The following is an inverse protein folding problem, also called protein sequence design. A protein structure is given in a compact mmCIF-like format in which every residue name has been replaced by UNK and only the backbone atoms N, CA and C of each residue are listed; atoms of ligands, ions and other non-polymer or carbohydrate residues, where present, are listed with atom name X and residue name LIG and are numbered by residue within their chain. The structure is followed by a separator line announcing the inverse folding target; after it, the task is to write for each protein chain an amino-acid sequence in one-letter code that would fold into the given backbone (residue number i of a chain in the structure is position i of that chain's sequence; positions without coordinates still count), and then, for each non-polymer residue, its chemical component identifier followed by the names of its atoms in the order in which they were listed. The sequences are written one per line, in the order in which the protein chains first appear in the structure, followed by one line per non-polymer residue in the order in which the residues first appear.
data_IF_941956838676
#
_entry.id   IF_941956838676
#
_cell.length_a   1.000
_cell.length_b   1.000
_cell.length_c   1.000
_cell.angle_alpha   90.00
_cell.angle_beta   90.00
_cell.angle_gamma   90.00
#
_symmetry.space_group_name_H-M   'P 1'
#
loop_
_entity.id
_entity.type
_entity.pdbx_description
1 polymer ?
#
# COMPACT_ATOMS: atom_id res chain seq x y z
N UNK A 1 -14.36 -10.07 21.25
CA UNK A 1 -14.48 -9.66 22.70
C UNK A 1 -13.13 -8.53 22.53
N UNK A 2 -12.86 -7.69 23.03
CA UNK A 2 -11.87 -6.30 23.16
C UNK A 2 -11.01 -7.04 24.35
N UNK A 3 -10.27 -7.56 24.04
CA UNK A 3 -9.37 -7.98 25.13
C UNK A 3 -8.33 -7.05 25.85
N UNK A 4 -8.66 -5.66 26.65
CA UNK A 4 -7.72 -5.09 27.08
C UNK A 4 -6.30 -5.80 28.24
N UNK A 5 -5.38 -4.64 28.09
CA UNK A 5 -4.23 -5.02 28.56
C UNK A 5 -4.41 -5.51 30.19
N UNK A 6 -5.37 -5.50 30.85
CA UNK A 6 -5.80 -5.49 32.82
C UNK A 6 -6.22 -6.86 32.06
N UNK A 7 -7.12 -6.83 31.28
CA UNK A 7 -7.64 -8.58 31.02
C UNK A 7 -6.46 -9.29 30.38
N UNK A 8 -5.34 -8.94 30.49
CA UNK A 8 -4.26 -10.10 29.73
C UNK A 8 -3.06 -10.50 30.80
N UNK A 9 -2.81 -8.99 31.22
CA UNK A 9 -1.70 -8.92 32.26
C UNK A 9 -1.96 -9.12 33.67
N UNK A 10 -3.33 -8.64 34.41
CA UNK A 10 -4.11 -8.71 35.52
C UNK A 10 -3.39 -7.10 36.43
N UNK A 11 -3.22 -6.61 35.49
CA UNK A 11 -2.56 -5.15 36.70
C UNK A 11 -2.57 -4.06 35.03
N UNK A 12 -2.28 -3.08 35.54
CA UNK A 12 -1.97 -1.92 34.62
C UNK A 12 -0.73 -1.53 34.21
N UNK A 13 -0.07 -1.59 33.22
CA UNK A 13 1.19 -1.54 32.90
C UNK A 13 1.81 -0.16 32.94
N UNK A 14 3.10 -0.23 33.67
CA UNK A 14 3.56 1.14 34.11
C UNK A 14 3.10 1.48 35.30
N UNK A 15 1.62 1.58 35.72
CA UNK A 15 1.25 2.15 36.97
C UNK A 15 1.42 0.91 38.35
N UNK A 16 1.53 -0.38 37.87
CA UNK A 16 0.93 -1.00 38.91
C UNK A 16 2.50 -2.22 39.00
N UNK A 17 3.76 -1.97 37.77
CA UNK A 17 4.78 -2.87 38.12
C UNK A 17 5.55 -3.09 39.23
N UNK A 18 5.77 -4.09 39.54
CA UNK A 18 6.57 -4.20 40.55
C UNK A 18 8.28 -4.19 39.94
N UNK A 19 8.73 -4.15 41.41
CA UNK A 19 10.35 -4.19 41.20
C UNK A 19 10.84 -4.45 39.94
N UNK A 20 11.13 -6.34 39.93
CA UNK A 20 11.18 -7.06 38.96
C UNK A 20 10.45 -6.73 37.23
N UNK A 21 9.61 -5.76 37.34
CA UNK A 21 9.10 -6.10 36.26
C UNK A 21 9.67 -4.31 35.62
N UNK A 22 10.02 -3.32 36.63
CA UNK A 22 10.66 -2.46 36.37
C UNK A 22 11.77 -3.03 35.87
N UNK A 23 12.83 -3.27 36.18
CA UNK A 23 14.36 -4.15 36.38
C UNK A 23 14.23 -4.52 34.75
N UNK A 24 13.02 -5.46 34.72
CA UNK A 24 12.83 -6.18 32.96
C UNK A 24 13.15 -5.40 31.84
N UNK A 25 11.83 -3.88 32.17
CA UNK A 25 11.72 -2.82 31.27
C UNK A 25 12.85 -2.09 30.95
N UNK A 26 13.66 -1.90 32.48
CA UNK A 26 15.15 -1.42 32.15
C UNK A 26 16.17 -1.81 31.17
N UNK A 27 16.38 -2.96 31.41
CA UNK A 27 17.18 -4.14 30.69
C UNK A 27 16.88 -4.03 29.22
N UNK A 28 15.89 -3.99 29.12
CA UNK A 28 14.96 -4.18 27.80
C UNK A 28 15.52 -2.74 26.88
N UNK A 29 15.20 -2.12 27.29
CA UNK A 29 15.54 -0.23 27.15
C UNK A 29 16.59 -0.67 27.09
N UNK A 30 17.62 -0.74 27.56
CA UNK A 30 19.36 -0.60 27.60
C UNK A 30 19.95 -1.76 26.24
N UNK A 31 19.09 -2.51 26.72
CA UNK A 31 19.65 -3.84 25.27
C UNK A 31 18.82 -2.86 23.62
N UNK A 32 17.63 -2.57 23.55
CA UNK A 32 17.31 -1.73 22.34
C UNK A 32 18.33 -0.60 22.51
N UNK A 33 19.07 0.30 23.17
CA UNK A 33 19.58 1.19 23.18
C UNK A 33 21.25 0.33 22.76
N UNK A 34 21.62 -0.31 23.02
CA UNK A 34 22.82 -1.03 22.66
C UNK A 34 23.27 -1.53 20.87
N UNK A 35 21.74 -2.29 21.00
CA UNK A 35 21.83 -2.68 19.53
C UNK A 35 21.62 -1.08 18.67
N UNK A 36 20.69 -0.55 18.34
CA UNK A 36 20.79 1.25 17.94
C UNK A 36 21.75 1.68 17.74
N UNK A 37 23.01 1.99 18.63
CA UNK A 37 24.32 2.40 19.09
C UNK A 37 25.26 1.50 18.24
N UNK A 38 25.16 0.35 17.95
CA UNK A 38 25.29 -0.94 17.39
C UNK A 38 25.02 -0.70 15.71
N UNK A 39 24.35 -1.05 15.65
CA UNK A 39 23.54 -0.84 13.94
C UNK A 39 22.54 0.40 13.63
N UNK A 40 22.83 1.29 14.39
CA UNK A 40 22.11 2.39 13.88
C UNK A 40 20.43 1.94 13.74
N UNK A 41 19.61 3.28 13.13
CA UNK A 41 18.33 3.04 13.02
C UNK A 41 18.29 2.18 11.71
N UNK A 42 17.02 0.80 12.44
CA UNK A 42 16.66 -0.02 12.10
C UNK A 42 15.68 0.89 10.55
N UNK A 43 16.26 1.19 9.36
CA UNK A 43 15.23 1.42 8.47
C UNK A 43 14.27 0.12 7.91
N UNK A 44 13.28 0.36 8.56
CA UNK A 44 12.41 -0.72 8.13
C UNK A 44 11.79 0.23 6.55
N UNK A 45 11.79 -0.90 5.75
CA UNK A 45 11.55 -1.06 4.61
C UNK A 45 10.14 -0.19 4.49
N UNK A 46 10.11 1.20 3.62
CA UNK A 46 8.95 1.81 3.75
C UNK A 46 7.88 0.73 2.91
N UNK A 47 8.52 0.43 1.83
CA UNK A 47 7.70 -0.89 0.80
C UNK A 47 6.06 -1.03 1.60
N UNK A 48 5.85 -1.42 3.21
CA UNK A 48 4.85 -1.79 3.69
C UNK A 48 3.79 -0.23 3.63
N UNK A 49 4.05 0.64 3.72
CA UNK A 49 3.76 1.73 4.03
C UNK A 49 3.09 2.43 2.68
N UNK A 50 3.50 1.82 1.56
CA UNK A 50 3.54 2.56 0.25
C UNK A 50 2.21 1.51 -0.03
N UNK A 51 2.39 -0.02 -0.01
CA UNK A 51 1.11 -0.31 -0.19
C UNK A 51 0.35 -0.48 0.57
N UNK A 52 0.26 -0.45 1.34
CA UNK A 52 -1.00 0.16 2.47
C UNK A 52 -1.77 1.22 2.36
N UNK A 53 -0.84 2.25 1.73
CA UNK A 53 -1.94 3.72 1.38
C UNK A 53 -2.33 3.11 -0.19
N UNK A 54 -1.57 2.27 -1.33
CA UNK A 54 -2.37 1.85 -2.31
C UNK A 54 -3.57 1.28 -2.01
N UNK A 55 -3.22 0.29 -1.19
CA UNK A 55 -4.54 -0.73 -0.88
C UNK A 55 -5.71 0.05 -0.38
N UNK A 56 -5.24 1.04 0.50
CA UNK A 56 -6.61 2.29 0.96
C UNK A 56 -7.11 2.98 -0.03
N UNK A 57 -5.90 3.56 -1.00
CA UNK A 57 -6.77 4.29 -1.83
C UNK A 57 -7.87 3.59 -2.86
N UNK A 58 -7.36 2.34 -3.67
CA UNK A 58 -7.77 1.34 -3.89
C UNK A 58 -8.80 0.38 -3.50
N UNK A 59 -8.52 -1.23 -3.29
CA UNK A 59 -8.96 -2.08 -2.94
C UNK A 59 -7.40 -2.97 -2.82
N UNK A 60 -7.94 -4.18 -1.95
CA UNK A 60 -6.63 -4.94 -1.56
C UNK A 60 -6.96 -6.32 -3.11
N UNK A 61 -8.33 -5.95 -3.52
CA UNK A 61 -8.21 -6.89 -4.80
C UNK A 61 -7.94 -6.46 -5.57
N UNK A 62 -7.71 -5.12 -6.55
CA UNK A 62 -7.40 -4.22 -7.23
C UNK A 62 -6.03 -4.78 -6.85
N UNK A 63 -5.21 -4.32 -6.25
CA UNK A 63 -3.90 -4.64 -5.51
C UNK A 63 -3.10 -5.66 -6.38
N UNK A 64 -3.69 -6.81 -5.58
CA UNK A 64 -3.41 -8.42 -6.22
C UNK A 64 -3.56 -8.15 -7.46
N UNK A 65 -4.85 -8.06 -8.25
CA UNK A 65 -4.90 -8.09 -9.86
C UNK A 65 -3.88 -6.73 -10.43
N UNK A 66 -3.26 -5.97 -9.99
CA UNK A 66 -2.44 -5.47 -10.76
C UNK A 66 -0.64 -6.22 -10.64
N UNK A 67 -0.52 -6.81 -9.34
CA UNK A 67 0.13 -7.42 -9.24
C UNK A 67 0.93 -8.90 -9.81
N UNK A 68 -0.53 -9.42 -10.44
CA UNK A 68 -0.33 -10.66 -11.52
C UNK A 68 -0.21 -10.11 -12.85
N UNK A 69 -0.03 -9.04 -12.77
CA UNK A 69 0.52 -8.05 -14.39
C UNK A 69 -0.59 -8.13 -15.19
N UNK A 70 -2.13 -7.70 -14.48
CA UNK A 70 -3.12 -7.63 -15.40
C UNK A 70 -2.98 -6.41 -15.97
N UNK A 71 -2.21 -5.15 -16.23
CA UNK A 71 -1.54 -3.83 -16.67
C UNK A 71 -0.31 -3.73 -17.50
N UNK A 72 -0.83 -3.91 -18.55
CA UNK A 72 0.84 -3.49 -19.80
C UNK A 72 1.21 -2.24 -18.92
N UNK A 73 2.85 -2.09 -18.83
CA UNK A 73 3.57 -0.76 -18.57
C UNK A 73 4.01 -0.78 -20.20
N UNK A 74 3.65 0.82 -20.76
CA UNK A 74 4.34 1.46 -22.11
C UNK A 74 3.60 0.96 -23.27
N UNK A 75 2.40 0.73 -22.92
CA UNK A 75 1.24 0.57 -24.04
C UNK A 75 0.07 0.99 -23.99
N UNK A 76 -0.74 1.45 -24.94
CA UNK A 76 -2.17 1.79 -24.94
C UNK A 76 -3.02 0.37 -24.49
N UNK A 77 -3.95 0.92 -23.58
CA UNK A 77 -4.93 -0.16 -23.25
C UNK A 77 -6.01 0.52 -23.39
N UNK A 78 -7.05 -0.20 -23.66
CA UNK A 78 -9.03 0.32 -23.53
C UNK A 78 -9.10 0.19 -22.23
N UNK A 79 -9.33 1.61 -22.07
CA UNK A 79 -9.93 1.76 -20.45
C UNK A 79 -11.15 0.48 -20.25
N UNK A 80 -12.26 0.36 -21.21
CA UNK A 80 -13.15 -0.14 -21.14
C UNK A 80 -13.17 -1.87 -20.77
N UNK A 81 -12.25 -2.04 -22.21
CA UNK A 81 -12.12 -3.55 -21.57
C UNK A 81 -11.21 -4.23 -20.52
N UNK A 82 -9.95 -3.12 -19.59
CA UNK A 82 -9.77 -2.64 -18.10
C UNK A 82 -10.52 -2.91 -17.53
N UNK A 83 -11.15 -2.22 -17.39
CA UNK A 83 -12.73 -2.30 -16.12
C UNK A 83 -13.30 -2.95 -16.43
N UNK A 84 -13.74 -3.92 -17.53
CA UNK A 84 -14.83 -4.88 -17.97
C UNK A 84 -13.38 -5.98 -17.54
N UNK A 85 -12.63 -6.79 -17.67
CA UNK A 85 -11.48 -7.83 -16.92
C UNK A 85 -11.34 -7.58 -15.54
N UNK A 86 -11.86 -6.24 -14.92
CA UNK A 86 -11.52 -6.41 -13.50
C UNK A 86 -12.63 -6.44 -12.89
N UNK A 87 -13.57 -6.05 -13.16
CA UNK A 87 -15.46 -6.42 -13.11
C UNK A 87 -15.55 -7.86 -13.13
N UNK A 88 -15.13 -7.97 -14.17
CA UNK A 88 -16.05 -9.90 -14.54
C UNK A 88 -14.88 -10.69 -13.29
N UNK A 89 -13.90 -10.27 -13.26
CA UNK A 89 -13.08 -11.46 -12.22
C UNK A 89 -13.78 -10.71 -10.73
N UNK A 90 -13.68 -9.61 -10.24
CA UNK A 90 -13.97 -9.33 -9.40
C UNK A 90 -15.91 -8.86 -9.33
N UNK A 91 -16.58 -9.83 -9.24
CA UNK A 91 -18.16 -9.21 -9.82
C UNK A 91 -18.91 -8.54 -9.05
N UNK A 92 -18.26 -8.63 -7.46
CA UNK A 92 -18.98 -7.45 -6.54
C UNK A 92 -19.09 -6.10 -6.60
N UNK A 93 -17.71 -5.72 -7.64
CA UNK A 93 -17.10 -4.49 -7.94
C UNK A 93 -18.29 -4.02 -8.90
N UNK A 94 -18.64 -4.68 -9.48
CA UNK A 94 -19.71 -4.26 -10.79
C UNK A 94 -21.20 -3.41 -10.09
N UNK A 95 -21.15 -3.72 -8.90
CA UNK A 95 -22.53 -3.41 -8.51
C UNK A 95 -21.72 -1.42 -8.19
N UNK A 96 -21.11 -1.13 -7.78
CA UNK A 96 -20.83 0.42 -7.39
C UNK A 96 -19.10 0.78 -7.62
N UNK A 97 -18.75 -0.07 -8.28
CA UNK A 97 -17.48 0.58 -9.15
C UNK A 97 -17.85 1.35 -10.74
N UNK A 98 -17.50 3.03 -10.47
CA UNK A 98 -17.85 3.47 -12.02
C UNK A 98 -16.84 3.64 -12.43
N UNK A 99 -16.78 3.94 -13.88
CA UNK A 99 -15.42 4.08 -14.57
C UNK A 99 -14.13 5.37 -13.94
N UNK A 100 -14.90 6.06 -12.94
CA UNK A 100 -14.78 7.88 -12.93
C UNK A 100 -13.76 7.01 -11.50
N UNK A 101 -13.96 6.51 -10.40
CA UNK A 101 -13.73 6.18 -9.37
C UNK A 101 -12.56 4.70 -9.90
N UNK A 102 -12.48 3.99 -10.89
CA UNK A 102 -11.56 3.26 -11.75
C UNK A 102 -10.70 4.12 -12.48
N UNK A 103 -10.42 4.92 -12.74
CA UNK A 103 -9.71 6.22 -13.25
C UNK A 103 -9.07 6.33 -12.16
N UNK A 104 -9.36 6.75 -11.04
CA UNK A 104 -8.53 7.21 -10.16
C UNK A 104 -7.46 5.89 -9.45
N UNK A 105 -7.93 5.12 -9.75
CA UNK A 105 -7.36 3.80 -8.82
C UNK A 105 -6.35 3.23 -9.67
N UNK A 106 -6.72 3.87 -11.21
CA UNK A 106 -5.57 3.54 -12.03
C UNK A 106 -4.30 5.08 -12.01
N UNK A 107 -4.63 5.73 -11.63
CA UNK A 107 -3.95 6.95 -11.33
C UNK A 107 -2.92 6.67 -9.90
N UNK A 108 -3.79 6.16 -9.01
CA UNK A 108 -3.08 5.85 -7.96
C UNK A 108 -2.12 4.93 -8.21
N UNK A 109 -2.34 3.50 -9.14
CA UNK A 109 -1.34 2.36 -9.33
C UNK A 109 0.04 2.96 -9.98
N UNK A 110 -0.23 4.38 -10.98
CA UNK A 110 1.21 4.90 -11.71
C UNK A 110 1.42 5.52 -10.86
N UNK A 111 1.30 6.06 -9.69
CA UNK A 111 2.16 6.67 -8.56
C UNK A 111 2.10 5.45 -7.93
N UNK A 112 2.06 4.61 -7.15
CA UNK A 112 2.41 3.03 -6.89
C UNK A 112 4.03 2.63 -7.79
N UNK A 113 3.62 2.20 -9.17
CA UNK A 113 4.65 1.71 -9.74
C UNK A 113 5.38 2.69 -9.87
N UNK A 114 5.61 4.26 -9.68
CA UNK A 114 6.50 5.17 -9.89
C UNK A 114 6.47 5.49 -11.79
N UNK A 115 5.34 5.57 -12.27
CA UNK A 115 4.58 5.87 -13.59
C UNK A 115 4.18 7.31 -13.96
N UNK A 116 4.39 7.48 -15.01
CA UNK A 116 3.20 8.34 -15.72
C UNK A 116 1.85 7.90 -16.09
N UNK A 117 0.67 8.59 -16.06
CA UNK A 117 -0.37 8.20 -16.26
C UNK A 117 -0.91 8.97 -17.75
N UNK A 118 -1.03 8.28 -18.44
CA UNK A 118 -1.78 9.04 -19.18
C UNK A 118 -2.55 9.02 -20.18
N UNK A 119 -3.54 9.60 -20.31
CA UNK A 119 -5.14 9.06 -21.01
C UNK A 119 -5.42 9.94 -22.48
N UNK A 120 -5.81 9.04 -23.26
CA UNK A 120 -6.35 9.83 -24.60
C UNK A 120 -8.06 9.43 -24.57
N UNK A 121 -8.37 9.67 -26.22
CA UNK A 121 -9.90 9.41 -27.22
C UNK A 121 -9.52 9.61 -28.03
N UNK A 122 -9.87 8.00 -29.06
CA UNK A 122 -9.84 8.38 -30.46
C UNK A 122 -11.15 8.47 -30.74
N UNK A 123 -11.68 8.42 -32.16
CA UNK A 123 -12.54 8.10 -32.45
C UNK A 123 -13.78 7.12 -32.02
N UNK A 124 -12.81 5.63 -31.86
CA UNK A 124 -13.59 4.48 -31.68
C UNK A 124 -13.56 4.07 -30.22
N UNK A 125 -12.45 4.96 -29.24
CA UNK A 125 -12.39 4.16 -27.83
C UNK A 125 -11.58 5.46 -27.11
N UNK A 126 -11.58 4.86 -25.89
CA UNK A 126 -10.55 5.84 -24.40
C UNK A 126 -9.61 4.88 -24.36
N UNK A 127 -8.59 5.26 -24.42
CA UNK A 127 -7.29 4.62 -24.14
C UNK A 127 -6.37 5.21 -22.93
N UNK A 128 -5.76 4.50 -21.90
CA UNK A 128 -4.60 4.92 -21.24
C UNK A 128 -3.71 4.67 -21.99
N UNK A 129 -2.41 5.09 -20.49
CA UNK A 129 -0.62 4.28 -20.77
C UNK A 129 -0.35 4.43 -19.36
N UNK A 130 0.73 3.49 -18.91
CA UNK A 130 1.06 3.81 -17.95
C UNK A 130 2.85 3.81 -17.99
N UNK A 131 3.10 4.88 -18.47
CA UNK A 131 4.88 4.98 -18.97
C UNK A 131 5.58 5.26 -17.82
N UNK A 132 7.00 4.80 -18.37
CA UNK A 132 7.92 4.66 -17.14
C UNK A 132 8.28 6.69 -17.47
N UNK A 133 8.73 7.01 -15.99
CA UNK A 133 9.21 8.23 -16.17
C UNK A 133 10.74 8.46 -16.65
N UNK A 134 10.70 9.27 -18.20
CA UNK A 134 11.36 9.75 -18.42
C UNK A 134 12.29 10.81 -17.15
N UNK A 135 13.68 10.16 -16.51
CA UNK A 135 14.24 10.92 -15.34
C UNK A 135 14.85 11.88 -16.54
N UNK A 136 14.61 13.04 -16.49
CA UNK A 136 15.84 13.82 -17.33
C UNK A 136 17.34 13.46 -16.39
N UNK A 137 18.22 13.47 -17.19
CA UNK A 137 19.42 12.99 -16.68
C UNK A 137 20.05 14.29 -15.89
N UNK A 138 20.60 13.67 -15.38
CA UNK A 138 20.89 15.47 -14.60
C UNK A 138 22.01 16.00 -15.38
N UNK A 139 21.90 17.36 -15.83
CA UNK A 139 23.55 17.65 -16.46
C UNK A 139 23.96 17.99 -15.37
#
# INVERSE_FOLDING_TARGET
ANRTPLDHFGHLLFDEWSESEWARFDSYMVNCLQYYLTNGLVQNEFNNLVVRKFIKETSFEFYEWTKDGAIEHNVRLNKTTIFDNFTTEYQDYKKWLTNKKFKKWLESYASFVNHDYNEGRTQHERWFSIDLKLTEAPF
#
